data_IF_866027798396
#
_entry.id   IF_866027798396
#
_cell.length_a   1.000
_cell.length_b   1.000
_cell.length_c   1.000
_cell.angle_alpha   90.00
_cell.angle_beta   90.00
_cell.angle_gamma   90.00
#
_symmetry.space_group_name_H-M   'P 1'
#
loop_
_entity.id
_entity.type
_entity.pdbx_description
1 polymer ?
#
# COMPACT_ATOMS: atom_id res chain seq x y z
N UNK A 1 10.61 19.23 -1.03
CA UNK A 1 10.28 17.97 -1.05
C UNK A 1 8.70 17.24 -1.62
N UNK A 2 8.96 16.61 -2.44
CA UNK A 2 7.56 16.32 -3.50
C UNK A 2 6.68 14.63 -2.32
N UNK A 3 5.93 14.97 -3.14
CA UNK A 3 4.43 14.08 -2.98
C UNK A 3 3.78 13.10 -3.94
N UNK A 4 3.22 11.91 -3.61
CA UNK A 4 2.97 11.20 -4.19
C UNK A 4 1.02 11.56 -3.88
N UNK A 5 0.29 11.02 -4.86
CA UNK A 5 -1.18 10.79 -4.24
C UNK A 5 -1.56 9.36 -4.36
N UNK A 6 -2.02 8.93 -3.02
CA UNK A 6 -3.15 7.53 -2.79
C UNK A 6 -4.13 7.74 -2.58
N UNK A 7 -4.80 6.33 -2.78
CA UNK A 7 -6.56 6.56 -2.21
C UNK A 7 -6.95 5.29 -1.67
N UNK A 8 -7.90 5.55 -0.72
CA UNK A 8 -8.43 4.55 0.41
C UNK A 8 -9.63 4.62 0.37
N UNK A 9 -10.58 3.44 0.88
CA UNK A 9 -12.04 3.77 1.50
C UNK A 9 -11.64 2.91 2.66
N UNK A 10 -13.39 3.34 3.16
CA UNK A 10 -13.52 2.64 4.24
C UNK A 10 -15.50 2.33 4.44
N UNK A 11 -15.98 1.48 4.36
CA UNK A 11 -17.79 1.24 4.73
C UNK A 11 -17.45 1.42 6.17
N UNK A 12 -19.24 2.22 6.13
CA UNK A 12 -19.90 2.38 7.70
C UNK A 12 -20.94 1.76 8.01
N UNK A 13 -21.63 1.40 8.70
CA UNK A 13 -22.82 1.22 9.23
C UNK A 13 -23.47 2.16 9.26
N UNK A 14 -25.11 2.76 9.33
CA UNK A 14 -25.47 3.79 10.22
C UNK A 14 -25.78 4.63 8.35
N UNK A 15 -26.71 6.01 8.79
CA UNK A 15 -27.34 6.68 7.90
C UNK A 15 -26.30 7.76 7.83
N UNK A 16 -25.42 8.19 8.95
CA UNK A 16 -24.04 8.81 8.87
C UNK A 16 -22.74 8.37 8.95
N UNK A 17 -21.86 8.62 8.03
CA UNK A 17 -20.75 8.69 7.94
C UNK A 17 -19.87 8.84 9.87
N UNK A 18 -19.14 8.30 10.39
CA UNK A 18 -18.44 8.09 11.69
C UNK A 18 -17.75 9.52 11.74
N UNK A 19 -17.86 10.59 12.68
CA UNK A 19 -16.78 11.81 12.99
C UNK A 19 -15.09 11.25 12.97
N UNK A 20 -14.91 10.19 13.22
CA UNK A 20 -13.56 9.79 13.38
C UNK A 20 -13.65 8.24 12.54
N UNK A 21 -12.39 7.91 12.48
CA UNK A 21 -12.14 6.45 11.51
C UNK A 21 -10.58 6.64 11.12
N UNK A 22 -10.22 5.44 11.97
CA UNK A 22 -8.78 4.46 11.46
C UNK A 22 -8.69 3.66 10.77
N UNK A 23 -7.63 3.79 9.86
CA UNK A 23 -7.50 3.19 8.64
C UNK A 23 -5.88 2.28 8.90
N UNK A 24 -6.29 1.02 9.20
CA UNK A 24 -5.59 -0.29 9.38
C UNK A 24 -4.98 -0.63 8.65
N UNK A 25 -6.16 -1.70 8.37
CA UNK A 25 -6.06 -2.99 7.17
C UNK A 25 -7.54 -2.88 6.45
N UNK A 26 -7.35 -1.76 5.30
CA UNK A 26 -8.52 -1.68 4.28
C UNK A 26 -8.47 -2.89 3.64
N UNK A 27 -9.39 -3.48 3.71
CA UNK A 27 -10.04 -4.63 2.15
C UNK A 27 -10.20 -3.84 0.82
N UNK A 28 -9.31 -4.14 0.45
CA UNK A 28 -9.18 -3.45 -0.88
C UNK A 28 -9.66 -4.52 -2.29
N UNK A 29 -10.35 -5.55 -1.60
CA UNK A 29 -11.03 -6.74 -2.30
C UNK A 29 -9.24 -7.79 -2.80
N UNK A 30 -8.69 -7.94 -1.66
CA UNK A 30 -7.99 -8.75 -1.96
C UNK A 30 -8.30 -10.43 -2.47
N UNK A 31 -7.39 -11.33 -3.05
CA UNK A 31 -7.74 -12.20 -3.65
C UNK A 31 -7.25 -13.11 -2.36
N UNK A 32 -7.59 -14.53 -2.14
CA UNK A 32 -7.56 -15.70 -0.92
C UNK A 32 -6.12 -15.26 -1.30
N UNK A 33 -5.27 -16.29 -0.37
CA UNK A 33 -3.71 -16.33 0.20
C UNK A 33 -3.55 -14.79 0.12
N UNK A 34 -3.47 -14.31 -0.54
CA UNK A 34 -2.89 -12.78 -0.23
C UNK A 34 -2.60 -12.10 0.73
N UNK A 35 -1.84 -11.57 1.25
CA UNK A 35 -0.69 -11.02 2.47
C UNK A 35 0.01 -9.42 1.79
N UNK A 36 -0.84 -8.99 2.93
CA UNK A 36 -0.27 -7.49 2.98
C UNK A 36 1.15 -7.30 3.87
N UNK A 37 1.73 -6.32 3.89
CA UNK A 37 2.40 -6.20 4.84
C UNK A 37 2.13 -5.69 5.90
N UNK A 38 2.45 -5.84 7.27
CA UNK A 38 1.79 -5.49 8.55
C UNK A 38 2.30 -4.26 9.40
N UNK A 39 3.73 -3.81 8.68
CA UNK A 39 4.73 -2.75 9.32
C UNK A 39 3.90 -1.76 8.99
N UNK A 40 3.19 -1.35 8.01
CA UNK A 40 2.87 -0.08 7.39
C UNK A 40 1.45 -0.18 6.48
N UNK A 41 1.09 0.98 6.34
CA UNK A 41 -0.29 0.89 6.00
C UNK A 41 -0.53 0.80 4.60
N UNK A 42 -1.41 0.25 4.04
CA UNK A 42 -1.93 0.02 2.74
C UNK A 42 -2.39 0.84 1.98
N UNK A 43 -2.58 1.43 0.79
CA UNK A 43 -3.69 2.27 0.02
C UNK A 43 -3.20 1.82 -1.29
N UNK A 44 -4.33 2.58 -1.83
CA UNK A 44 -4.60 2.23 -3.66
C UNK A 44 -3.87 2.92 -3.80
N UNK A 45 -2.84 2.85 -5.10
CA UNK A 45 -2.02 4.10 -6.12
C UNK A 45 -2.36 3.48 -7.03
N UNK A 46 -1.82 4.98 -7.77
CA UNK A 46 -1.49 5.24 -9.27
C UNK A 46 -3.11 5.25 -9.94
N UNK A 47 -2.82 5.00 -11.66
CA UNK A 47 -4.58 4.75 -12.01
C UNK A 47 -4.68 3.49 -12.43
N UNK A 48 -3.31 1.97 -12.56
CA UNK A 48 -3.91 0.96 -13.12
C UNK A 48 -4.43 0.48 -11.93
N UNK A 49 -6.25 0.33 -12.43
CA UNK A 49 -6.93 -0.27 -11.38
C UNK A 49 -8.02 0.04 -10.03
N UNK A 50 -7.06 1.32 -9.16
CA UNK A 50 -8.44 2.14 -8.59
C UNK A 50 -9.68 2.26 -8.73
N UNK A 51 -10.03 2.51 -10.35
CA UNK A 51 -11.55 2.55 -11.09
C UNK A 51 -12.34 1.86 -10.85
N UNK A 52 -11.55 0.15 -10.88
CA UNK A 52 -11.86 -0.86 -10.57
C UNK A 52 -12.45 -1.17 -9.53
N UNK A 53 -11.72 -1.32 -8.30
CA UNK A 53 -11.87 -0.76 -7.22
C UNK A 53 -13.08 -0.37 -6.47
N UNK A 54 -12.53 1.11 -6.92
CA UNK A 54 -13.29 2.05 -6.35
C UNK A 54 -15.20 1.65 -6.73
N UNK A 55 -14.89 1.43 -8.10
CA UNK A 55 -16.84 0.87 -8.79
C UNK A 55 -16.99 -0.47 -8.36
N UNK A 56 -16.16 -1.37 -7.88
CA UNK A 56 -16.49 -2.50 -6.75
C UNK A 56 -17.30 -2.02 -5.78
N UNK A 57 -16.06 -0.81 -4.72
CA UNK A 57 -16.54 -0.62 -3.47
C UNK A 57 -18.30 0.33 -3.02
N UNK A 58 -18.28 0.90 -4.34
CA UNK A 58 -19.65 1.86 -4.67
C UNK A 58 -20.78 0.40 -5.05
N UNK A 59 -20.70 -0.79 -5.75
CA UNK A 59 -21.34 -1.94 -5.65
C UNK A 59 -21.66 -2.42 -4.54
N UNK A 60 -20.39 -3.02 -3.85
CA UNK A 60 -20.37 -3.49 -2.40
C UNK A 60 -21.47 -2.97 -1.53
N UNK A 61 -21.19 -1.14 -1.71
CA UNK A 61 -22.38 -0.35 -0.26
C UNK A 61 -23.80 -0.58 -0.76
N UNK A 62 -23.56 -0.58 -1.93
CA UNK A 62 -25.18 -0.59 -2.89
C UNK A 62 -25.89 -1.84 -2.73
N UNK A 63 -25.19 -2.91 -2.59
CA UNK A 63 -25.62 -4.51 -2.54
C UNK A 63 -26.13 -4.95 -0.52
N UNK A 64 -25.25 -4.20 0.01
CA UNK A 64 -25.04 -4.63 1.42
C UNK A 64 -26.05 -3.42 2.43
N UNK A 65 -26.42 -2.03 1.77
CA UNK A 65 -26.73 -1.17 2.55
C UNK A 65 -25.67 -0.09 3.38
N UNK A 66 -24.49 -0.39 3.36
CA UNK A 66 -23.49 0.04 3.95
C UNK A 66 -23.09 1.40 3.37
N UNK A 67 -22.69 2.61 4.44
CA UNK A 67 -22.12 3.33 3.41
C UNK A 67 -20.98 3.51 3.07
N UNK A 68 -20.46 3.88 1.90
CA UNK A 68 -18.59 4.26 1.67
C UNK A 68 -18.52 5.97 1.55
N UNK A 69 -16.97 5.63 2.34
CA UNK A 69 -16.11 6.91 2.32
C UNK A 69 -15.03 6.58 1.29
N UNK A 70 -14.39 7.82 0.37
CA UNK A 70 -13.43 8.03 -0.22
C UNK A 70 -12.19 9.01 0.40
N UNK A 71 -11.00 8.26 0.56
CA UNK A 71 -9.77 9.33 0.85
C UNK A 71 -8.98 9.31 -0.17
N UNK A 72 -8.12 10.73 -0.17
CA UNK A 72 -7.54 10.81 -1.43
C UNK A 72 -6.09 11.22 0.30
N UNK A 73 -5.12 10.51 -0.23
CA UNK A 73 -4.14 10.91 1.02
C UNK A 73 -2.47 11.24 0.19
N UNK A 74 -1.87 12.20 0.71
CA UNK A 74 -0.66 12.66 0.39
C UNK A 74 0.35 11.99 1.18
N UNK A 75 1.06 11.53 0.27
CA UNK A 75 2.44 10.91 1.12
C UNK A 75 3.34 11.41 0.32
N UNK A 76 4.71 11.90 1.64
CA UNK A 76 5.92 12.19 1.18
C UNK A 76 6.98 11.20 1.15
N UNK A 77 7.76 11.52 -0.21
CA UNK A 77 9.03 10.94 -0.91
C UNK A 77 10.24 11.57 -0.81
N UNK A 78 10.09 12.85 -0.47
CA UNK A 78 11.43 13.02 -0.50
C UNK A 78 12.28 14.01 -1.19
N UNK A 79 12.76 14.14 -2.18
CA UNK A 79 13.19 14.68 -3.72
C UNK A 79 12.90 13.40 -4.73
N UNK A 80 12.20 14.32 -5.75
CA UNK A 80 11.48 13.93 -7.01
C UNK A 80 12.61 13.33 -8.10
N UNK A 81 13.42 11.79 -8.14
CA UNK A 81 13.79 11.76 -9.48
C UNK A 81 12.98 10.68 -10.28
N UNK A 82 13.34 11.65 -11.75
CA UNK A 82 12.87 11.11 -12.75
C UNK A 82 13.58 9.63 -12.99
N UNK A 83 15.05 8.77 -12.80
CA UNK A 83 14.91 8.39 -13.23
C UNK A 83 14.77 7.17 -12.22
N UNK A 84 15.70 5.43 -12.70
CA UNK A 84 14.76 4.62 -11.78
C UNK A 84 15.78 4.23 -10.95
N UNK A 85 15.11 4.19 -9.78
CA UNK A 85 15.62 4.18 -8.53
C UNK A 85 16.58 2.89 -8.26
N UNK A 86 17.86 3.48 -7.54
CA UNK A 86 19.26 2.49 -7.47
C UNK A 86 19.24 2.09 -5.71
N UNK A 87 19.62 1.36 -5.71
CA UNK A 87 20.48 1.36 -3.99
C UNK A 87 20.68 2.57 -3.32
N UNK A 88 21.76 3.03 -3.65
CA UNK A 88 22.60 4.55 -3.30
C UNK A 88 21.49 6.20 -3.50
N UNK A 89 20.09 5.82 -3.60
CA UNK A 89 19.53 7.13 -3.73
C UNK A 89 18.54 7.12 -3.05
N UNK A 90 17.73 6.04 -2.67
CA UNK A 90 16.83 5.88 -1.35
C UNK A 90 16.37 6.76 -0.17
N UNK A 91 17.79 7.50 0.11
CA UNK A 91 18.19 8.58 1.51
C UNK A 91 17.42 9.57 0.55
N UNK A 92 17.48 10.22 -0.58
CA UNK A 92 17.24 10.96 -1.49
C UNK A 92 15.53 10.60 -1.75
N UNK A 93 15.12 9.84 -2.55
CA UNK A 93 13.93 9.22 -2.94
C UNK A 93 13.30 8.35 -2.33
N UNK A 94 12.60 8.82 -1.75
CA UNK A 94 12.47 7.79 -0.59
C UNK A 94 11.28 7.05 -0.98
N UNK A 95 10.56 6.78 -2.35
CA UNK A 95 9.65 6.09 -2.77
C UNK A 95 10.23 5.37 -3.82
N UNK A 96 9.94 3.40 -3.84
CA UNK A 96 9.98 2.53 -4.77
C UNK A 96 9.02 2.54 -5.55
N UNK A 97 8.76 2.34 -6.57
CA UNK A 97 7.58 1.87 -7.61
C UNK A 97 8.32 0.94 -8.07
N UNK A 98 7.49 -0.44 -7.72
CA UNK A 98 7.84 -1.69 -8.43
C UNK A 98 6.93 -2.35 -9.59
N UNK A 99 7.43 -2.69 -10.81
CA UNK A 99 8.84 -2.80 -11.01
C UNK A 99 9.01 -1.49 -12.09
N UNK A 100 8.50 -0.60 -12.30
CA UNK A 100 8.44 0.08 -12.65
C UNK A 100 9.78 1.27 -13.26
N UNK A 101 9.70 1.81 -11.66
CA UNK A 101 10.90 2.96 -11.52
C UNK A 101 12.41 2.36 -10.73
N UNK A 102 12.14 0.99 -10.40
CA UNK A 102 13.29 0.26 -10.10
C UNK A 102 14.48 -0.06 -11.20
N UNK A 103 15.81 -0.23 -10.99
CA UNK A 103 16.49 -0.16 -11.94
C UNK A 103 16.86 -2.25 -11.71
N UNK A 104 17.59 -2.78 -12.84
CA UNK A 104 17.86 -4.17 -12.66
C UNK A 104 18.24 -4.64 -11.55
N UNK A 105 19.60 -3.47 -10.83
CA UNK A 105 20.27 -4.10 -9.68
C UNK A 105 19.16 -3.90 -8.62
N UNK A 106 18.09 -3.26 -8.62
CA UNK A 106 17.04 -3.03 -7.24
C UNK A 106 16.40 -4.27 -7.90
N UNK A 107 15.73 -4.92 -8.82
CA UNK A 107 14.55 -5.70 -8.90
C UNK A 107 15.66 -7.57 -8.60
N UNK A 108 17.04 -7.38 -9.36
CA UNK A 108 17.64 -8.51 -8.62
C UNK A 108 17.59 -8.47 -7.50
N UNK A 109 18.20 -7.78 -7.03
CA UNK A 109 18.34 -7.31 -5.41
C UNK A 109 17.43 -7.90 -4.37
N UNK A 110 15.84 -7.86 -4.62
CA UNK A 110 14.71 -7.76 -4.20
C UNK A 110 14.35 -9.43 -4.31
N UNK A 111 14.52 -9.74 -5.93
CA UNK A 111 14.28 -10.96 -6.15
C UNK A 111 14.94 -12.07 -5.25
N UNK A 112 16.17 -11.72 -5.00
CA UNK A 112 17.19 -13.08 -4.21
C UNK A 112 16.71 -12.96 -2.95
N UNK A 113 16.54 -11.62 -1.88
CA UNK A 113 16.26 -12.11 -0.65
C UNK A 113 14.73 -12.70 -0.75
N UNK A 114 13.85 -12.39 -1.58
CA UNK A 114 12.59 -12.47 -1.38
C UNK A 114 12.29 -14.07 -1.83
N UNK A 115 13.24 -14.44 -2.67
CA UNK A 115 13.42 -16.06 -2.71
C UNK A 115 14.10 -16.65 -1.57
N UNK A 116 14.95 -16.17 -0.94
CA UNK A 116 15.79 -16.42 0.38
C UNK A 116 14.63 -17.06 1.50
N UNK A 117 13.87 -15.87 1.40
CA UNK A 117 12.70 -16.50 2.60
C UNK A 117 11.83 -17.02 2.31
N UNK A 118 10.89 -17.15 1.34
CA UNK A 118 10.34 -17.81 0.42
C UNK A 118 10.98 -19.63 1.01
N UNK A 119 12.36 -19.84 0.05
CA UNK A 119 12.85 -20.86 0.74
C UNK A 119 12.89 -21.46 2.07
N UNK A 120 13.16 -20.28 3.28
CA UNK A 120 13.45 -20.74 4.43
C UNK A 120 12.06 -20.84 5.06
N UNK A 121 10.80 -20.53 4.45
CA UNK A 121 9.44 -21.40 4.99
C UNK A 121 9.21 -22.26 4.11
N UNK A 122 9.81 -22.92 3.07
CA UNK A 122 9.26 -24.16 2.26
C UNK A 122 8.55 -23.63 1.37
N UNK A 123 8.39 -22.21 1.04
CA UNK A 123 7.64 -21.81 -0.11
C UNK A 123 8.12 -21.67 -1.85
N UNK A 124 7.48 -22.24 -2.39
CA UNK A 124 8.54 -21.96 -3.83
C UNK A 124 8.55 -20.63 -4.58
N UNK A 125 9.78 -20.91 -4.90
CA UNK A 125 10.29 -19.37 -5.58
C UNK A 125 9.49 -18.90 -6.67
N UNK A 126 10.05 -17.45 -6.60
CA UNK A 126 9.11 -16.47 -7.34
C UNK A 126 9.81 -15.59 -8.08
N UNK A 127 9.56 -15.02 -9.00
CA UNK A 127 9.93 -13.95 -10.20
C UNK A 127 9.48 -12.47 -9.42
N UNK A 128 9.10 -12.37 -8.13
CA UNK A 128 8.61 -10.88 -7.60
C UNK A 128 10.12 -10.39 -7.75
N UNK A 129 10.14 -8.91 -8.10
CA UNK A 129 8.94 -7.90 -8.15
C UNK A 129 8.97 -7.62 -9.83
N UNK A 130 9.12 -8.65 -10.49
CA UNK A 130 9.03 -8.50 -11.91
C UNK A 130 7.33 -9.37 -12.07
N UNK A 131 7.33 -10.17 -11.42
CA UNK A 131 5.75 -10.62 -11.50
C UNK A 131 5.17 -10.78 -10.07
N UNK A 132 4.20 -10.10 -9.82
CA UNK A 132 3.10 -9.66 -8.64
C UNK A 132 3.90 -11.36 -7.77
N UNK A 133 3.76 -10.84 -6.18
CA UNK A 133 3.41 -11.95 -5.54
C UNK A 133 2.56 -11.44 -4.62
N UNK A 134 1.90 -12.69 -4.10
CA UNK A 134 0.99 -12.83 -2.94
C UNK A 134 1.31 -12.96 -1.47
N UNK A 135 2.90 -12.70 -1.49
CA UNK A 135 3.32 -12.79 -0.10
C UNK A 135 3.78 -11.27 -0.07
N UNK A 136 3.35 -10.49 -0.19
CA UNK A 136 3.00 -8.96 0.38
C UNK A 136 3.74 -8.33 1.47
N UNK A 137 3.48 -9.69 2.28
CA UNK A 137 3.66 -9.42 3.86
C UNK A 137 5.73 -9.25 4.13
N UNK A 138 6.13 -10.12 3.01
CA UNK A 138 7.66 -9.94 3.18
C UNK A 138 8.08 -8.37 2.50
N UNK A 139 7.28 -8.02 2.70
CA UNK A 139 7.85 -6.32 2.80
C UNK A 139 7.98 -6.08 4.09
N UNK A 140 7.65 -6.63 4.77
CA UNK A 140 7.89 -6.04 6.06
C UNK A 140 9.45 -6.20 6.97
N UNK A 141 10.37 -7.46 5.93
CA UNK A 141 11.19 -7.95 6.32
C UNK A 141 12.12 -6.55 5.46
N UNK A 142 11.60 -6.63 3.93
CA UNK A 142 12.37 -6.21 3.17
C UNK A 142 12.97 -4.77 3.41
N UNK A 143 12.00 -3.57 4.39
CA UNK A 143 11.84 -2.34 5.04
C UNK A 143 13.04 -2.15 5.89
N UNK A 144 13.36 -3.61 6.81
CA UNK A 144 13.76 -3.76 7.83
C UNK A 144 15.85 -3.75 7.60
N UNK A 145 15.88 -3.94 6.20
CA UNK A 145 17.22 -4.08 5.67
C UNK A 145 17.92 -2.78 4.82
N UNK A 146 19.22 -2.48 4.92
CA UNK A 146 19.72 -1.48 4.36
C UNK A 146 19.42 -1.90 2.99
N UNK A 147 20.00 -0.40 2.31
CA UNK A 147 18.86 0.63 2.11
C UNK A 147 17.81 1.15 2.30
N UNK A 148 16.68 -0.42 1.99
CA UNK A 148 15.21 0.05 2.00
C UNK A 148 14.63 0.76 2.95
N UNK A 149 15.72 0.62 4.53
CA UNK A 149 15.11 1.36 5.37
C UNK A 149 14.56 2.78 5.52
N UNK A 150 15.16 2.88 4.43
CA UNK A 150 15.43 4.52 4.26
C UNK A 150 13.79 5.18 3.27
N UNK A 151 13.28 4.03 2.78
CA UNK A 151 11.97 4.37 1.73
C UNK A 151 10.59 4.56 2.77
N UNK A 152 10.31 5.82 2.41
CA UNK A 152 9.10 5.71 3.19
C UNK A 152 7.74 5.08 2.85
N UNK A 153 7.94 4.96 1.44
CA UNK A 153 6.38 3.98 1.06
C UNK A 153 6.96 2.68 -0.02
N UNK A 154 6.76 1.88 -0.37
CA UNK A 154 6.67 0.98 -1.46
C UNK A 154 5.41 0.79 -2.43
N UNK A 155 5.41 1.46 -3.47
CA UNK A 155 4.03 0.97 -4.71
C UNK A 155 4.55 -0.50 -5.60
N UNK A 156 3.52 -1.58 -5.17
CA UNK A 156 3.16 -3.11 -5.99
C UNK A 156 1.87 -3.15 -6.98
N UNK A 157 2.66 -4.07 -7.74
CA UNK A 157 1.52 -4.53 -8.36
C UNK A 157 0.84 -6.00 -7.69
N UNK A 158 -0.59 -5.81 -7.86
CA UNK A 158 -1.29 -6.79 -7.30
C UNK A 158 -2.39 -7.13 -8.03
N UNK A 159 -2.83 -8.42 -8.17
CA UNK A 159 -4.02 -9.32 -8.54
C UNK A 159 -5.01 -9.10 -7.50
N UNK A 160 -5.93 -8.65 -7.88
CA UNK A 160 -7.20 -8.14 -6.93
C UNK A 160 -8.50 -9.12 -7.18
N UNK A 161 -9.68 -9.47 -6.60
CA UNK A 161 -10.94 -10.02 -6.97
C UNK A 161 -11.54 -9.33 -8.20
N UNK A 162 -11.06 -7.77 -8.36
CA UNK A 162 -11.66 -7.13 -9.40
C UNK A 162 -11.07 -6.95 -10.80
N UNK A 163 -9.50 -7.73 -10.62
CA UNK A 163 -8.55 -7.84 -11.46
C UNK A 163 -7.19 -6.87 -10.97
N UNK A 164 -6.31 -6.77 -12.11
CA UNK A 164 -5.19 -6.16 -11.70
C UNK A 164 -5.04 -4.81 -11.15
N UNK A 165 -4.64 -4.45 -9.91
CA UNK A 165 -4.43 -2.97 -9.11
C UNK A 165 -2.56 -2.79 -9.05
N UNK A 166 -2.63 -1.65 -8.90
CA UNK A 166 -1.55 -1.17 -7.90
C UNK A 166 -1.73 -0.50 -6.50
N UNK A 167 -1.27 -1.19 -5.50
CA UNK A 167 -1.35 -0.85 -3.95
C UNK A 167 -0.15 0.21 -4.01
N UNK A 168 -0.05 0.78 -2.62
CA UNK A 168 1.14 1.66 -1.87
C UNK A 168 1.02 1.14 -0.69
N UNK A 169 2.20 0.75 0.08
CA UNK A 169 2.15 0.25 1.44
C UNK A 169 3.15 2.18 1.95
N UNK A 170 2.77 2.23 2.86
CA UNK A 170 3.50 3.29 3.68
C UNK A 170 3.78 2.89 4.96
N UNK A 171 5.73 2.88 4.97
CA UNK A 171 6.34 2.30 6.13
C UNK A 171 6.32 3.22 7.11
N UNK A 172 7.07 4.54 7.03
CA UNK A 172 7.17 5.46 7.17
C UNK A 172 5.33 6.92 7.63
N UNK A 173 4.99 6.50 8.74
CA UNK A 173 3.46 6.65 9.27
C UNK A 173 3.65 8.45 9.33
N UNK A 174 4.73 9.23 9.83
CA UNK A 174 4.92 10.60 9.58
C UNK A 174 5.31 11.10 8.20
N UNK A 175 5.30 10.30 6.89
CA UNK A 175 5.17 10.30 5.70
C UNK A 175 4.05 11.24 5.04
N UNK A 176 3.14 10.84 5.62
CA UNK A 176 1.30 10.71 5.63
C UNK A 176 0.98 12.09 6.06
N UNK A 177 0.66 13.13 4.85
CA UNK A 177 0.59 14.30 5.45
C UNK A 177 -0.98 14.76 5.35
N UNK A 178 -1.42 14.37 6.99
CA UNK A 178 -2.91 14.37 7.16
C UNK A 178 -3.70 15.41 7.09
N UNK A 179 -3.08 16.86 7.39
CA UNK A 179 -3.46 17.56 7.01
C UNK A 179 -3.84 17.84 5.33
N UNK A 180 -3.29 16.99 4.77
CA UNK A 180 -3.26 17.12 2.94
C UNK A 180 -4.67 16.16 2.71
N UNK A 181 -4.83 15.50 3.36
CA UNK A 181 -5.88 14.62 3.51
C UNK A 181 -7.21 14.63 3.31
N UNK A 182 -8.01 13.82 2.09
CA UNK A 182 -9.63 14.93 1.67
C UNK A 182 -10.22 13.17 1.84
N UNK A 183 -11.42 13.77 2.50
CA UNK A 183 -12.42 12.38 2.83
C UNK A 183 -13.92 13.01 2.11
N UNK A 184 -14.23 12.03 1.35
CA UNK A 184 -15.69 12.30 0.48
C UNK A 184 -16.86 11.02 0.73
N UNK A 185 -17.91 11.70 1.73
CA UNK A 185 -18.15 13.04 1.84
C UNK A 185 -17.32 13.59 2.59
N UNK A 186 -16.98 14.75 2.57
CA UNK A 186 -16.33 15.88 3.98
C UNK A 186 -17.43 15.37 5.41
N UNK A 187 -16.45 15.69 6.17
CA UNK A 187 -17.20 15.51 7.75
C UNK A 187 -16.77 14.10 8.65
N UNK A 188 -15.66 13.25 7.79
CA UNK A 188 -14.46 12.11 8.65
C UNK A 188 -13.61 12.38 9.15
N UNK A 189 -12.66 12.95 10.49
CA UNK A 189 -11.21 12.79 10.31
C UNK A 189 -10.45 11.24 9.95
N UNK A 190 -9.65 11.22 9.22
CA UNK A 190 -9.20 9.93 9.69
C UNK A 190 -7.43 10.11 9.73
N UNK A 191 -7.43 8.73 10.50
CA UNK A 191 -5.91 8.53 10.83
C UNK A 191 -5.44 7.11 10.43
N UNK A 192 -4.17 7.01 10.41
CA UNK A 192 -3.55 5.68 9.93
C UNK A 192 -3.28 4.97 11.26
N UNK A 193 -2.92 3.74 10.96
CA UNK A 193 -2.02 2.51 11.87
C UNK A 193 -1.65 1.79 11.20
N UNK A 194 0.06 1.07 11.58
CA UNK A 194 0.05 -0.20 11.24
C UNK A 194 -0.91 -1.32 11.34
N UNK A 195 -1.13 -2.39 10.42
CA UNK A 195 -1.90 -3.41 10.71
C UNK A 195 -1.27 -4.19 12.54
N UNK A 196 -0.29 -4.46 12.72
CA UNK A 196 0.61 -4.65 13.74
C UNK A 196 0.11 -3.82 15.16
N UNK A 197 0.07 -2.89 14.98
CA UNK A 197 -0.08 -1.74 16.10
C UNK A 197 -1.48 -1.68 16.49
N UNK A 198 -2.33 -2.33 15.93
CA UNK A 198 -3.99 -2.35 16.10
C UNK A 198 -3.80 -3.43 17.41
N UNK A 199 -4.52 -2.97 18.50
CA UNK A 199 -5.52 -3.60 19.86
C UNK A 199 -6.24 -5.26 19.05
N UNK A 200 -5.97 -6.19 19.77
CA UNK A 200 -7.16 -7.15 18.84
C UNK A 200 -8.60 -7.18 19.61
N UNK A 201 -9.44 -6.23 18.41
CA UNK A 201 -10.48 -6.40 18.99
C UNK A 201 -10.82 -7.95 18.80
N UNK A 202 -11.24 -7.81 20.28
CA UNK A 202 -11.86 -9.32 20.51
C UNK A 202 -12.67 -9.99 20.20
#
# INVERSE_FOLDING_TARGET
MSVIGAKTFFFFEGDSQPDTHIICRPDHFQQDGFRLPASGVTLLYGHKGPGSLIGAAVRQSASSGAGVCFADVKIDIGEWDANKQKLDNFGHCRFLNLPQRANREVLDDINQHWNRWLDEEGAPNEDFPRKSSNRMDLLDKLVALPPYNELNAIAYDVQTRFGAAKFLTVFNMDAIRSDETAVIPPGTEISFCPPNTQPKTN
#
